data_IF_664263808076
#
_entry.id   IF_664263808076
#
_cell.length_a   1.000
_cell.length_b   1.000
_cell.length_c   1.000
_cell.angle_alpha   90.00
_cell.angle_beta   90.00
_cell.angle_gamma   90.00
#
_symmetry.space_group_name_H-M   'P 1'
#
loop_
_entity.id
_entity.type
_entity.pdbx_description
1 polymer ?
#
# COMPACT_ATOMS: atom_id res chain seq x y z
N UNK A 1 15.42 -7.08 -22.92
CA UNK A 1 14.66 -8.15 -22.02
C UNK A 1 13.54 -6.52 -21.23
N UNK A 2 13.70 -5.83 -21.02
CA UNK A 2 12.91 -4.67 -20.60
C UNK A 2 11.58 -4.78 -20.93
N UNK A 3 11.42 -4.25 -22.18
CA UNK A 3 9.87 -4.12 -23.06
C UNK A 3 9.20 -4.60 -22.39
N UNK A 4 8.84 -5.75 -23.08
CA UNK A 4 8.20 -7.01 -22.25
C UNK A 4 7.32 -6.58 -20.56
N UNK A 5 8.19 -6.68 -19.84
CA UNK A 5 8.31 -6.23 -18.25
C UNK A 5 8.14 -5.00 -18.04
N UNK A 6 8.02 -4.32 -19.09
CA UNK A 6 7.69 -2.67 -18.82
C UNK A 6 6.27 -2.81 -18.95
N UNK A 7 5.73 -3.46 -20.25
CA UNK A 7 4.47 -3.49 -20.83
C UNK A 7 4.31 -4.78 -19.89
N UNK A 8 4.36 -5.30 -19.46
CA UNK A 8 3.50 -6.39 -17.65
C UNK A 8 3.19 -5.54 -16.96
N UNK A 9 4.32 -4.60 -16.58
CA UNK A 9 4.26 -4.19 -15.14
C UNK A 9 2.99 -2.78 -15.16
N UNK A 10 3.46 -2.32 -16.55
CA UNK A 10 2.26 -1.48 -16.95
C UNK A 10 0.76 -1.63 -17.03
N UNK A 11 0.86 -2.70 -17.83
CA UNK A 11 -0.66 -3.66 -17.61
C UNK A 11 -1.27 -4.15 -16.22
N UNK A 12 -0.44 -3.92 -15.73
CA UNK A 12 -0.83 -4.60 -14.09
C UNK A 12 -0.65 -3.33 -13.19
N UNK A 13 -0.16 -2.27 -13.22
CA UNK A 13 -0.85 -0.70 -12.61
C UNK A 13 -2.06 -0.06 -13.23
N UNK A 14 -2.63 -0.86 -14.57
CA UNK A 14 -3.53 -0.44 -15.05
C UNK A 14 -4.48 -1.30 -14.93
N UNK A 15 -4.62 -2.39 -14.90
CA UNK A 15 -5.32 -3.26 -14.10
C UNK A 15 -5.73 -2.67 -12.60
N UNK A 16 -5.01 -2.71 -11.62
CA UNK A 16 -5.15 -2.27 -10.30
C UNK A 16 -5.45 -0.99 -10.19
N UNK A 17 -5.80 0.30 -11.45
CA UNK A 17 -6.25 1.16 -11.03
C UNK A 17 -7.67 1.19 -11.44
N UNK A 18 -7.90 0.10 -12.58
CA UNK A 18 -9.65 0.10 -12.57
C UNK A 18 -10.09 -0.63 -11.77
N UNK A 19 -9.61 -1.25 -10.77
CA UNK A 19 -10.14 -2.07 -9.39
C UNK A 19 -10.28 -3.44 -10.01
N UNK A 20 -9.25 -3.98 -10.91
CA UNK A 20 -9.56 -5.15 -11.63
C UNK A 20 -8.75 -6.32 -10.71
N UNK A 21 -9.40 -7.04 -10.14
CA UNK A 21 -8.77 -8.50 -9.24
C UNK A 21 -8.32 -9.72 -9.75
N UNK A 22 -7.70 -10.77 -9.63
CA UNK A 22 -7.26 -11.81 -10.08
C UNK A 22 -8.77 -12.52 -9.77
N UNK A 23 -9.56 -12.59 -8.73
CA UNK A 23 -10.69 -13.09 -8.70
C UNK A 23 -11.64 -12.67 -9.69
N UNK A 24 -11.74 -11.53 -10.18
CA UNK A 24 -12.64 -11.29 -11.26
C UNK A 24 -12.51 -11.46 -12.66
N UNK A 25 -11.20 -12.28 -13.09
CA UNK A 25 -10.48 -12.77 -14.12
C UNK A 25 -11.28 -13.86 -14.03
N UNK A 26 -11.46 -14.90 -13.04
CA UNK A 26 -11.58 -16.36 -12.83
C UNK A 26 -13.27 -16.37 -13.19
N UNK A 27 -13.97 -15.29 -12.79
CA UNK A 27 -15.60 -15.43 -12.95
C UNK A 27 -15.54 -14.80 -14.21
N UNK A 28 -14.75 -14.73 -15.21
CA UNK A 28 -15.43 -14.27 -16.12
C UNK A 28 -16.24 -14.68 -17.42
N UNK A 29 -15.95 -16.27 -17.17
CA UNK A 29 -16.93 -16.87 -17.36
C UNK A 29 -18.58 -17.08 -17.36
N UNK A 30 -18.57 -16.57 -15.86
CA UNK A 30 -19.62 -16.56 -15.30
C UNK A 30 -20.31 -15.29 -15.94
N UNK A 31 -19.94 -14.36 -15.99
CA UNK A 31 -20.02 -12.96 -16.75
C UNK A 31 -20.62 -13.43 -18.53
N UNK A 32 -20.31 -14.62 -18.85
CA UNK A 32 -20.64 -14.68 -20.32
C UNK A 32 -21.38 -15.50 -20.36
N UNK A 33 -21.68 -16.34 -19.38
CA UNK A 33 -22.76 -17.19 -19.45
C UNK A 33 -24.01 -16.17 -19.13
N UNK A 34 -24.18 -15.73 -17.76
CA UNK A 34 -25.10 -14.77 -17.61
C UNK A 34 -25.38 -13.81 -18.44
N UNK A 35 -24.52 -13.01 -19.82
CA UNK A 35 -24.89 -12.43 -20.87
C UNK A 35 -25.77 -13.28 -21.72
N UNK A 36 -25.44 -15.05 -22.06
CA UNK A 36 -25.98 -15.52 -22.49
C UNK A 36 -27.25 -16.38 -22.41
N UNK A 37 -27.73 -15.84 -21.13
CA UNK A 37 -29.15 -16.04 -20.35
C UNK A 37 -30.09 -14.89 -20.92
N UNK A 38 -28.86 -13.58 -20.23
CA UNK A 38 -30.04 -12.49 -20.53
C UNK A 38 -30.37 -12.08 -22.19
N UNK A 39 -29.73 -12.87 -23.11
CA UNK A 39 -29.79 -12.69 -24.61
C UNK A 39 -30.74 -13.14 -24.85
N UNK A 40 -30.98 -14.65 -24.70
CA UNK A 40 -31.58 -15.43 -24.76
C UNK A 40 -33.16 -15.47 -24.54
N UNK A 41 -33.26 -14.81 -23.08
CA UNK A 41 -34.35 -14.77 -22.17
C UNK A 41 -35.18 -13.18 -22.35
N UNK A 42 -34.66 -12.42 -22.55
CA UNK A 42 -34.91 -10.78 -22.55
C UNK A 42 -34.23 -10.46 -23.84
N UNK A 43 -33.80 -10.80 -24.48
CA UNK A 43 -33.44 -9.72 -25.75
C UNK A 43 -32.19 -9.07 -25.84
N UNK A 44 -31.70 -8.68 -24.83
CA UNK A 44 -30.61 -7.72 -24.27
C UNK A 44 -29.26 -8.14 -24.81
N UNK A 45 -29.17 -6.61 -25.76
CA UNK A 45 -27.81 -6.80 -26.45
C UNK A 45 -26.78 -7.14 -25.35
N UNK A 46 -25.34 -6.72 -25.44
CA UNK A 46 -24.13 -6.83 -24.23
C UNK A 46 -24.03 -5.37 -23.86
N UNK A 47 -24.46 -4.29 -24.22
CA UNK A 47 -24.76 -3.16 -23.27
C UNK A 47 -25.50 -2.90 -22.72
N UNK A 48 -26.81 -3.24 -23.11
CA UNK A 48 -27.97 -3.22 -21.99
C UNK A 48 -27.45 -4.19 -20.66
N UNK A 49 -26.99 -5.10 -21.27
CA UNK A 49 -26.99 -6.30 -20.12
C UNK A 49 -25.61 -5.37 -18.97
N UNK A 50 -24.80 -4.80 -19.59
CA UNK A 50 -23.70 -4.34 -18.74
C UNK A 50 -24.07 -3.31 -18.11
N UNK A 51 -25.32 -2.17 -18.65
CA UNK A 51 -25.80 -1.42 -18.11
C UNK A 51 -26.79 -1.35 -16.73
N UNK A 52 -27.88 -2.61 -16.92
CA UNK A 52 -28.55 -3.52 -15.64
C UNK A 52 -27.50 -4.26 -14.50
N UNK A 53 -26.56 -4.47 -15.02
CA UNK A 53 -26.06 -4.68 -13.79
C UNK A 53 -24.65 -3.94 -13.45
N UNK A 54 -23.94 -2.97 -13.93
CA UNK A 54 -22.61 -2.58 -13.52
C UNK A 54 -22.91 -0.94 -13.76
N UNK A 55 -23.98 -0.05 -14.61
CA UNK A 55 -24.55 0.95 -14.53
C UNK A 55 -25.78 1.51 -14.47
N UNK A 56 -26.31 2.40 -15.56
CA UNK A 56 -27.56 3.01 -14.71
C UNK A 56 -29.09 2.50 -14.48
N UNK A 57 -29.02 1.23 -15.57
CA UNK A 57 -30.12 0.24 -15.21
C UNK A 57 -30.09 -0.15 -13.89
N UNK A 58 -28.74 -0.95 -13.22
CA UNK A 58 -28.69 -1.33 -12.09
C UNK A 58 -29.55 -1.30 -10.85
N UNK A 59 -29.98 -0.29 -10.50
CA UNK A 59 -31.01 -0.54 -9.10
C UNK A 59 -32.04 -0.74 -9.53
N UNK A 60 -32.87 -0.24 -10.89
CA UNK A 60 -34.16 -0.98 -11.76
C UNK A 60 -33.92 -2.21 -11.60
N UNK A 61 -32.82 -3.02 -12.37
CA UNK A 61 -33.17 -4.24 -12.61
C UNK A 61 -32.59 -5.29 -11.45
N UNK A 62 -32.12 -4.97 -10.57
CA UNK A 62 -32.27 -5.55 -9.30
C UNK A 62 -33.03 -5.67 -8.10
N UNK A 63 -34.16 -4.34 -8.42
CA UNK A 63 -35.45 -4.74 -7.63
C UNK A 63 -36.49 -5.24 -8.54
N UNK A 64 -36.44 -5.66 -10.09
CA UNK A 64 -37.27 -6.43 -11.02
C UNK A 64 -37.05 -8.15 -10.50
N UNK A 65 -35.54 -8.35 -10.69
CA UNK A 65 -35.56 -9.85 -11.03
C UNK A 65 -34.44 -10.06 -9.66
N UNK A 66 -35.61 -10.58 -8.42
CA UNK A 66 -34.81 -10.93 -6.99
C UNK A 66 -34.46 -12.52 -6.88
N UNK A 67 -34.81 -12.77 -7.96
CA UNK A 67 -34.66 -14.11 -8.41
C UNK A 67 -33.22 -14.83 -8.46
N UNK A 68 -32.94 -13.25 -9.70
CA UNK A 68 -31.22 -13.92 -9.97
C UNK A 68 -29.93 -13.39 -9.04
N UNK A 69 -30.54 -12.77 -7.80
CA UNK A 69 -29.82 -12.51 -7.29
C UNK A 69 -28.20 -12.96 -6.24
N UNK A 70 -28.45 -14.32 -6.34
CA UNK A 70 -27.53 -15.53 -5.76
C UNK A 70 -26.54 -15.26 -7.35
N UNK A 71 -27.36 -15.13 -8.60
CA UNK A 71 -26.38 -15.25 -9.56
C UNK A 71 -25.42 -14.35 -9.92
N UNK A 72 -26.61 -13.20 -9.52
CA UNK A 72 -25.38 -11.35 -9.63
C UNK A 72 -24.40 -12.11 -8.71
N UNK A 73 -24.32 -11.99 -7.46
CA UNK A 73 -23.23 -12.42 -6.06
C UNK A 73 -21.85 -13.43 -7.19
N UNK A 74 -22.45 -14.09 -7.78
CA UNK A 74 -21.04 -14.94 -8.61
C UNK A 74 -19.91 -13.77 -9.88
N UNK A 75 -20.91 -12.50 -10.20
CA UNK A 75 -20.39 -11.90 -11.14
C UNK A 75 -19.19 -11.25 -10.50
N UNK A 76 -18.26 -11.01 -11.28
CA UNK A 76 -16.93 -10.06 -11.82
C UNK A 76 -17.24 -8.85 -11.06
N UNK A 77 -16.32 -8.05 -10.49
CA UNK A 77 -16.55 -6.63 -10.33
C UNK A 77 -17.78 -6.36 -8.92
N UNK A 78 -18.12 -7.02 -8.46
CA UNK A 78 -18.79 -6.80 -7.66
C UNK A 78 -18.19 -6.56 -5.92
N UNK A 79 -17.05 -6.07 -6.00
CA UNK A 79 -16.30 -5.84 -4.78
C UNK A 79 -16.65 -4.18 -4.46
N UNK A 80 -17.48 -3.98 -3.01
CA UNK A 80 -17.30 -2.78 -3.11
C UNK A 80 -16.27 -2.21 -2.61
N UNK A 81 -15.85 -0.78 -3.06
CA UNK A 81 -14.55 -0.62 -2.01
C UNK A 81 -14.43 -0.28 -0.71
N UNK A 82 -14.25 -1.28 0.09
CA UNK A 82 -13.96 -0.93 1.67
C UNK A 82 -12.62 0.95 1.57
N UNK A 83 -13.24 1.56 1.84
CA UNK A 83 -12.65 2.87 2.44
C UNK A 83 -11.38 2.95 2.36
N UNK A 84 -11.17 1.45 2.51
CA UNK A 84 -9.69 1.59 3.46
C UNK A 84 -8.67 0.39 2.49
N UNK A 85 -8.92 0.57 0.86
CA UNK A 85 -8.07 -0.10 0.16
C UNK A 85 -6.93 1.23 -0.03
N UNK A 86 -6.24 0.82 1.08
CA UNK A 86 -4.65 1.99 0.91
C UNK A 86 -4.35 1.44 -0.32
N UNK A 87 -3.74 2.19 -1.00
CA UNK A 87 -3.29 2.23 -2.42
C UNK A 87 -1.51 1.37 -1.69
N UNK A 88 -1.12 0.18 -2.35
CA UNK A 88 -0.29 -0.66 -1.98
C UNK A 88 0.87 0.28 -2.64
N UNK A 89 1.25 1.38 -1.90
CA UNK A 89 2.71 2.10 -2.00
C UNK A 89 3.43 1.44 -2.57
N UNK A 90 4.42 0.67 -3.20
CA UNK A 90 5.69 0.31 -3.66
C UNK A 90 6.91 1.85 -3.97
N UNK A 91 7.09 1.76 -2.51
CA UNK A 91 8.40 2.54 -2.57
C UNK A 91 9.86 1.87 -3.32
N UNK A 92 10.15 1.79 -4.33
CA UNK A 92 11.39 1.48 -4.78
C UNK A 92 12.64 2.17 -3.80
N UNK A 93 13.11 1.93 -3.03
CA UNK A 93 13.99 2.19 -1.90
C UNK A 93 15.46 2.46 -3.42
N UNK A 94 15.98 3.60 -3.22
CA UNK A 94 17.01 3.37 -3.98
C UNK A 94 17.70 3.49 -2.65
N UNK A 95 18.39 2.52 -2.63
CA UNK A 95 20.03 2.04 -1.58
C UNK A 95 21.00 2.76 -2.22
N UNK A 96 20.78 4.12 -1.92
CA UNK A 96 21.92 5.08 -1.95
C UNK A 96 23.04 4.87 -1.17
N UNK A 97 23.61 3.67 -1.69
CA UNK A 97 25.17 3.48 -1.74
C UNK A 97 26.09 4.55 -1.26
N UNK A 98 25.80 5.34 -0.81
CA UNK A 98 26.69 6.70 -0.42
C UNK A 98 27.06 6.28 1.15
N UNK A 99 28.31 4.99 1.02
CA UNK A 99 28.94 5.31 2.10
C UNK A 99 29.54 6.52 2.36
N UNK A 100 29.09 7.59 3.03
CA UNK A 100 29.36 8.56 3.63
C UNK A 100 30.10 7.69 5.33
N UNK A 101 31.36 7.42 4.79
CA UNK A 101 32.02 7.36 6.24
C UNK A 101 32.40 8.75 6.78
N UNK A 102 31.76 9.24 8.21
CA UNK A 102 32.57 10.03 8.44
C UNK A 102 33.60 10.24 8.83
N UNK A 103 34.04 11.53 8.37
CA UNK A 103 35.87 11.59 7.93
C UNK A 103 35.98 11.94 9.97
N UNK A 104 36.20 11.42 10.78
CA UNK A 104 36.45 11.39 11.94
C UNK A 104 37.38 12.24 12.32
N UNK A 105 37.28 13.83 12.74
CA UNK A 105 38.96 14.76 13.00
C UNK A 105 39.27 14.12 14.09
N UNK A 106 40.73 14.18 13.59
CA UNK A 106 41.91 13.97 14.04
C UNK A 106 41.87 15.06 15.48
N UNK A 107 41.59 14.35 16.39
CA UNK A 107 41.24 14.90 17.75
C UNK A 107 42.29 15.94 17.76
N UNK A 108 42.37 17.31 17.05
CA UNK A 108 43.55 18.36 17.79
C UNK A 108 43.55 18.45 19.18
N UNK A 109 44.98 18.38 19.78
CA UNK A 109 45.08 18.16 20.83
C UNK A 109 44.72 19.28 20.92
N UNK A 110 43.79 19.66 21.91
CA UNK A 110 43.56 21.29 22.84
C UNK A 110 44.03 21.96 23.69
N UNK A 111 44.27 23.05 23.37
CA UNK A 111 46.01 23.64 24.31
C UNK A 111 45.16 23.90 25.85
N UNK A 112 44.87 22.88 26.30
CA UNK A 112 43.67 23.14 27.48
C UNK A 112 44.82 22.69 28.86
N UNK A 113 44.66 23.89 29.62
CA UNK A 113 45.41 23.86 30.74
C UNK A 113 44.22 23.86 32.01
N UNK A 114 43.93 22.79 32.81
CA UNK A 114 43.72 22.52 33.65
C UNK A 114 44.47 23.47 34.96
N UNK A 115 44.04 24.59 35.35
CA UNK A 115 44.52 25.34 36.60
C UNK A 115 43.10 24.57 37.54
N UNK A 116 44.25 24.18 38.69
CA UNK A 116 42.99 23.87 40.01
C UNK A 116 43.29 24.85 40.88
N UNK A 117 41.68 25.44 41.14
CA UNK A 117 41.43 26.53 41.94
C UNK A 117 41.38 25.93 43.23
N UNK A 118 42.55 25.92 44.05
CA UNK A 118 42.16 25.53 45.26
C UNK A 118 41.77 26.93 46.34
N UNK A 119 40.20 26.63 46.55
CA UNK A 119 39.75 27.74 47.30
C UNK A 119 40.47 27.00 49.35
N UNK A 120 40.81 27.89 49.60
CA UNK A 120 40.84 27.69 51.09
C UNK A 120 39.75 27.75 51.65
N UNK A 121 38.57 28.13 51.65
CA UNK A 121 37.33 28.34 51.71
C UNK A 121 36.87 27.08 52.58
N UNK A 122 36.96 26.44 52.42
CA UNK A 122 36.66 24.52 52.41
C UNK A 122 38.00 23.96 53.02
N UNK A 123 38.26 24.33 54.34
CA UNK A 123 39.10 23.77 55.21
C UNK A 123 38.79 22.38 55.29
N UNK A 124 39.72 21.66 55.40
CA UNK A 124 40.45 19.84 56.09
C UNK A 124 38.91 19.34 56.40
N UNK A 125 37.94 19.19 55.87
CA UNK A 125 36.55 18.76 56.84
C UNK A 125 35.52 18.03 56.54
N UNK A 126 36.15 16.38 57.15
CA UNK A 126 34.75 15.34 57.23
C UNK A 126 34.31 14.42 56.29
N UNK A 127 34.12 15.40 55.05
CA UNK A 127 33.83 14.67 53.88
C UNK A 127 34.59 13.81 53.07
N UNK A 128 36.12 14.02 53.10
CA UNK A 128 37.14 13.34 51.99
C UNK A 128 36.80 11.82 52.31
N UNK A 129 36.97 10.98 51.19
CA UNK A 129 36.79 9.21 51.30
C UNK A 129 37.85 9.43 51.53
N UNK A 130 38.04 7.78 52.59
CA UNK A 130 38.94 7.36 53.58
C UNK A 130 40.21 7.39 52.13
N UNK A 131 41.51 7.85 52.61
CA UNK A 131 42.59 7.72 51.70
C UNK A 131 43.51 6.54 51.67
N UNK A 132 43.17 5.51 52.59
CA UNK A 132 43.70 4.66 52.72
C UNK A 132 42.72 3.12 52.96
N UNK A 133 43.16 2.09 52.39
CA UNK A 133 42.04 0.61 52.41
C UNK A 133 42.07 0.15 54.11
#
# INVERSE_FOLDING_TARGET
MNKIVTISISLLILLQSANIHLKDLVELGQLVEHYQFHNEEYGDDFMVFVSKHYGDLKASHSEKHQEERKEHEKLPFQHHQAPCAQPLVFVLGQDSFINSYPEIPLAAKGNFHYQISYSHIWGDNLFQPPKQA
#
